data_IF_551750667003
#
_entry.id   IF_551750667003
#
_cell.length_a   1.000
_cell.length_b   1.000
_cell.length_c   1.000
_cell.angle_alpha   90.00
_cell.angle_beta   90.00
_cell.angle_gamma   90.00
#
_symmetry.space_group_name_H-M   'P 1'
#
loop_
_entity.id
_entity.type
_entity.pdbx_description
1 polymer ?
#
# COMPACT_ATOMS: atom_id res chain seq x y z
N UNK A 1 6.48 -9.00 16.72
CA UNK A 1 6.42 -10.54 15.86
C UNK A 1 6.83 -10.01 14.93
N UNK A 2 7.62 -10.58 14.28
CA UNK A 2 8.46 -10.82 12.71
C UNK A 2 7.67 -10.47 11.89
N UNK A 3 7.45 -10.06 10.69
CA UNK A 3 6.51 -10.55 9.58
C UNK A 3 6.66 -11.83 9.20
N UNK A 4 5.76 -12.13 8.45
CA UNK A 4 5.56 -13.34 7.59
C UNK A 4 6.20 -13.12 6.66
N UNK A 5 7.42 -14.62 6.28
CA UNK A 5 7.89 -14.69 4.78
C UNK A 5 6.88 -14.42 3.65
N UNK A 6 5.97 -14.87 3.43
CA UNK A 6 5.13 -14.55 2.02
C UNK A 6 4.50 -13.42 2.08
N UNK A 7 4.14 -12.60 3.06
CA UNK A 7 4.11 -11.05 2.92
C UNK A 7 5.15 -10.40 2.81
N UNK A 8 6.39 -10.05 3.06
CA UNK A 8 7.90 -9.93 2.27
C UNK A 8 7.74 -10.01 0.96
N UNK A 9 7.54 -11.42 0.61
CA UNK A 9 7.36 -12.13 -0.57
C UNK A 9 6.79 -11.19 -1.70
N UNK A 10 5.64 -11.07 -1.16
CA UNK A 10 4.57 -10.01 -2.19
C UNK A 10 5.31 -8.50 -1.67
N UNK A 11 5.56 -7.85 -1.28
CA UNK A 11 6.40 -6.63 -1.05
C UNK A 11 7.45 -6.47 -1.90
N UNK A 12 7.79 -7.49 -2.20
CA UNK A 12 9.74 -7.61 -2.93
C UNK A 12 9.09 -7.40 -4.44
N UNK A 13 7.81 -8.23 -4.64
CA UNK A 13 7.48 -8.13 -5.75
C UNK A 13 6.74 -7.06 -6.80
N UNK A 14 5.94 -6.38 -5.36
CA UNK A 14 5.34 -4.85 -6.18
C UNK A 14 6.44 -3.94 -5.89
N UNK A 15 7.69 -4.01 -5.38
CA UNK A 15 8.79 -3.22 -5.38
C UNK A 15 9.24 -3.86 -6.82
N UNK A 16 9.71 -4.55 -7.26
CA UNK A 16 9.72 -5.26 -8.90
C UNK A 16 9.19 -4.78 -9.51
N UNK A 17 7.86 -4.48 -9.55
CA UNK A 17 6.91 -3.97 -10.76
C UNK A 17 7.02 -2.73 -10.49
N UNK A 18 7.41 -1.76 -9.93
CA UNK A 18 7.80 -0.39 -9.70
C UNK A 18 8.88 0.27 -11.11
N UNK A 19 10.16 -0.87 -11.28
CA UNK A 19 10.38 -0.70 -12.54
C UNK A 19 10.51 -2.06 -13.28
N UNK A 20 9.78 -2.04 -13.69
CA UNK A 20 9.32 -3.64 -14.56
C UNK A 20 10.00 -3.82 -15.87
N UNK A 21 11.20 -2.60 -16.31
CA UNK A 21 12.03 -3.02 -17.54
C UNK A 21 13.46 -3.56 -17.15
N UNK A 22 13.90 -2.90 -15.64
CA UNK A 22 15.01 -3.10 -15.30
C UNK A 22 16.20 -2.11 -16.12
N UNK A 23 15.94 -1.38 -16.95
CA UNK A 23 17.08 -0.41 -17.68
C UNK A 23 17.04 0.45 -17.49
N UNK A 24 17.47 0.79 -15.42
CA UNK A 24 18.26 1.65 -14.96
C UNK A 24 16.98 3.12 -14.68
N UNK A 25 15.55 2.88 -15.07
CA UNK A 25 15.04 3.85 -14.83
C UNK A 25 13.58 3.37 -13.82
N UNK A 26 13.51 4.30 -12.96
CA UNK A 26 12.59 3.24 -11.55
C UNK A 26 11.34 4.50 -12.30
N UNK A 27 9.86 4.17 -12.53
CA UNK A 27 8.96 4.48 -13.24
C UNK A 27 7.87 5.18 -12.11
N UNK A 28 8.48 5.11 -10.72
CA UNK A 28 7.69 5.10 -9.45
C UNK A 28 7.76 4.82 -8.29
N UNK A 29 8.20 5.37 -7.82
CA UNK A 29 8.55 5.84 -6.15
C UNK A 29 7.56 5.02 -5.30
N UNK A 30 8.23 3.79 -4.07
CA UNK A 30 7.33 2.99 -3.42
C UNK A 30 8.12 2.88 -1.91
N UNK A 31 6.92 2.73 -1.26
CA UNK A 31 7.39 2.42 0.27
C UNK A 31 6.44 1.42 1.01
N UNK A 32 7.05 1.18 1.55
CA UNK A 32 6.18 -0.07 2.56
C UNK A 32 5.96 0.55 4.11
N UNK A 33 4.63 -0.27 4.69
CA UNK A 33 4.62 0.31 6.19
C UNK A 33 3.79 1.82 6.24
N UNK A 34 3.61 2.27 5.39
CA UNK A 34 3.28 4.05 5.85
C UNK A 34 2.00 4.05 6.35
N UNK A 35 2.82 4.68 7.59
CA UNK A 35 1.26 5.42 8.71
C UNK A 35 1.20 6.52 8.07
N UNK A 36 -0.52 6.48 7.90
CA UNK A 36 -1.03 7.48 7.45
C UNK A 36 -1.58 8.37 8.50
N UNK A 37 -1.26 9.38 9.00
CA UNK A 37 -1.92 10.07 10.02
C UNK A 37 -1.22 11.51 9.55
N UNK A 38 -2.83 11.96 9.64
CA UNK A 38 -3.34 13.36 9.61
C UNK A 38 -3.47 13.82 10.98
N UNK A 39 -2.84 13.43 11.63
CA UNK A 39 -2.64 14.44 13.24
C UNK A 39 -2.16 15.58 12.89
N UNK A 40 -3.22 17.11 13.28
CA UNK A 40 -2.66 18.16 12.86
C UNK A 40 -1.32 18.56 13.54
N UNK A 41 -0.74 17.48 14.69
CA UNK A 41 0.11 17.86 15.29
C UNK A 41 1.76 17.54 14.23
N UNK A 42 1.34 16.86 13.39
CA UNK A 42 2.06 16.17 12.51
C UNK A 42 2.63 17.00 11.10
N UNK A 43 1.38 17.94 10.92
CA UNK A 43 1.46 18.71 9.22
C UNK A 43 1.67 20.07 10.25
N UNK A 44 2.90 20.48 10.67
CA UNK A 44 3.20 21.97 11.02
C UNK A 44 3.79 22.56 9.81
N UNK A 45 3.75 22.04 8.38
CA UNK A 45 3.94 22.46 7.47
C UNK A 45 2.50 23.10 6.39
N UNK A 46 1.44 22.56 7.23
CA UNK A 46 0.32 22.90 6.59
C UNK A 46 -0.54 23.80 7.83
N UNK A 47 -1.00 24.99 7.27
CA UNK A 47 -1.51 26.11 8.58
C UNK A 47 -2.91 25.58 8.46
N UNK A 48 -3.27 24.88 8.92
CA UNK A 48 -5.10 25.20 9.52
C UNK A 48 -5.65 24.01 9.44
N UNK A 49 -6.34 23.04 10.12
CA UNK A 49 -7.63 22.75 10.39
C UNK A 49 -7.43 21.38 10.88
N UNK A 50 -7.90 21.45 12.16
CA UNK A 50 -8.47 20.01 13.23
C UNK A 50 -9.44 19.09 12.34
N UNK A 51 -9.69 18.73 11.34
CA UNK A 51 -10.59 17.48 11.08
C UNK A 51 -10.00 16.12 11.75
N UNK A 52 -11.20 15.45 11.58
CA UNK A 52 -10.47 13.76 12.35
C UNK A 52 -9.86 13.28 11.63
N UNK A 53 -8.87 13.29 11.64
CA UNK A 53 -7.66 12.37 11.07
C UNK A 53 -7.93 11.11 10.17
N UNK A 54 -7.70 11.02 8.77
CA UNK A 54 -7.00 9.77 8.54
C UNK A 54 -6.41 9.15 9.05
N UNK A 55 -6.47 8.01 10.29
CA UNK A 55 -5.71 7.09 10.80
C UNK A 55 -5.42 5.23 10.50
N UNK A 56 -4.19 5.33 9.95
CA UNK A 56 -4.17 3.76 9.40
C UNK A 56 -2.73 3.69 8.91
N UNK A 57 -2.36 2.66 9.00
CA UNK A 57 -1.14 1.79 7.88
C UNK A 57 -1.92 1.45 6.53
N UNK A 58 -0.96 1.69 5.21
CA UNK A 58 -0.82 0.97 3.65
C UNK A 58 0.61 0.55 4.14
N UNK A 59 -0.06 -1.14 3.97
CA UNK A 59 1.43 -2.15 3.65
C UNK A 59 1.92 -1.64 2.64
N UNK A 60 2.14 -1.31 1.38
CA UNK A 60 2.24 -0.80 0.30
C UNK A 60 1.92 0.45 -0.49
N UNK A 61 2.72 1.09 -0.70
CA UNK A 61 1.91 2.38 -1.55
C UNK A 61 3.14 2.80 -2.71
N UNK A 62 2.70 3.12 -3.66
CA UNK A 62 3.82 3.99 -4.86
C UNK A 62 2.97 4.84 -5.54
N UNK A 63 3.93 5.67 -6.35
CA UNK A 63 3.30 7.02 -6.81
C UNK A 63 4.36 7.11 -8.03
N UNK A 64 3.28 7.03 -9.44
CA UNK A 64 4.20 7.51 -10.47
C UNK A 64 4.68 8.70 -11.46
N UNK A 65 5.50 8.75 -12.40
CA UNK A 65 5.71 10.41 -12.77
C UNK A 65 5.01 11.01 -13.19
N UNK A 66 3.41 10.19 -13.33
CA UNK A 66 1.83 11.08 -13.55
C UNK A 66 1.61 11.02 -12.30
N UNK A 67 1.92 11.37 -11.27
CA UNK A 67 1.12 11.94 -9.95
C UNK A 67 0.12 10.75 -9.71
N UNK A 68 0.44 9.01 -9.99
CA UNK A 68 -0.59 8.22 -9.77
C UNK A 68 -0.40 7.31 -9.19
N UNK A 69 -0.70 7.94 -7.43
CA UNK A 69 -0.81 6.88 -6.31
C UNK A 69 -1.37 5.42 -6.56
N UNK A 70 -1.08 4.50 -6.37
CA UNK A 70 -1.33 3.40 -5.57
C UNK A 70 -1.12 3.06 -4.58
N UNK A 71 -2.53 2.21 -3.91
CA UNK A 71 -2.25 1.88 -2.70
C UNK A 71 -2.44 0.28 -2.36
N UNK A 72 -1.69 -0.50 -1.75
CA UNK A 72 -1.76 -1.83 -1.77
C UNK A 72 -2.06 -2.47 -0.23
N UNK A 73 -3.29 -3.07 0.03
CA UNK A 73 -2.98 -4.14 1.09
C UNK A 73 -2.83 -5.15 0.81
N UNK A 74 -1.83 -6.22 1.80
CA UNK A 74 -1.41 -7.02 1.60
C UNK A 74 -1.96 -8.05 2.86
N UNK A 75 -2.89 -9.63 1.83
CA UNK A 75 -3.29 -10.24 2.69
C UNK A 75 -2.61 -11.54 2.17
N UNK A 76 -2.05 -12.33 3.48
CA UNK A 76 -1.55 -14.12 3.02
C UNK A 76 -2.41 -15.00 3.57
N UNK A 77 -3.04 -14.84 4.68
CA UNK A 77 -4.18 -16.08 4.53
C UNK A 77 -5.66 -15.69 5.05
N UNK A 78 -6.65 -16.77 4.77
CA UNK A 78 -7.90 -15.51 5.46
C UNK A 78 -8.10 -14.94 6.38
N UNK A 79 -7.49 -15.32 7.28
CA UNK A 79 -7.82 -15.03 8.60
C UNK A 79 -7.20 -13.52 8.63
N UNK A 80 -5.98 -12.97 7.81
CA UNK A 80 -5.81 -11.67 8.08
C UNK A 80 -6.86 -10.56 7.12
N UNK A 81 -7.64 -11.59 6.28
CA UNK A 81 -8.51 -10.53 5.45
C UNK A 81 -9.48 -10.55 5.82
N UNK A 82 -10.50 -11.42 6.73
CA UNK A 82 -11.34 -11.53 7.69
C UNK A 82 -11.27 -10.57 8.73
N UNK A 83 -10.31 -9.93 9.12
CA UNK A 83 -9.69 -9.02 10.27
C UNK A 83 -10.79 -7.63 9.76
N UNK A 84 -11.32 -6.64 11.22
CA UNK A 84 -11.90 -5.82 10.67
C UNK A 84 -10.81 -4.59 10.55
N UNK A 85 -9.29 -4.90 10.56
CA UNK A 85 -8.36 -3.77 10.44
C UNK A 85 -8.89 -2.75 9.37
N UNK A 86 -8.05 -1.58 10.06
CA UNK A 86 -8.17 -0.10 8.51
C UNK A 86 -8.11 -0.65 7.11
N UNK A 87 -8.72 -0.87 6.13
CA UNK A 87 -8.12 -1.19 4.99
C UNK A 87 -8.10 -0.15 4.47
N UNK A 88 -6.79 0.20 3.89
CA UNK A 88 -6.41 1.87 3.61
C UNK A 88 -6.58 2.17 2.32
N UNK A 89 -7.63 2.43 1.80
CA UNK A 89 -7.87 2.70 0.40
C UNK A 89 -7.51 4.45 -0.02
N UNK A 90 -6.34 4.57 0.14
CA UNK A 90 -6.59 5.84 -0.05
C UNK A 90 -5.89 6.51 -1.58
N UNK A 91 -5.20 5.70 -2.09
CA UNK A 91 -5.33 5.77 -3.69
C UNK A 91 -5.98 6.35 -4.69
N UNK A 92 -5.42 6.79 -5.93
CA UNK A 92 -6.10 6.62 -7.24
C UNK A 92 -6.56 5.00 -7.72
N UNK A 93 -6.07 4.35 -7.21
CA UNK A 93 -6.15 2.66 -7.52
C UNK A 93 -5.92 2.25 -6.06
N UNK A 94 -6.59 1.00 -5.91
CA UNK A 94 -6.52 0.11 -4.52
C UNK A 94 -6.36 -0.90 -5.00
N UNK A 95 -5.72 -1.90 -3.88
CA UNK A 95 -5.62 -3.20 -4.67
C UNK A 95 -5.38 -3.79 -3.04
N UNK A 96 -6.16 -4.95 -2.97
CA UNK A 96 -5.98 -5.98 -2.29
C UNK A 96 -4.43 -7.33 -3.13
N UNK A 97 -3.91 -7.58 -2.29
CA UNK A 97 -3.12 -8.14 -2.65
C UNK A 97 -2.52 -9.81 -2.20
N UNK A 98 -2.95 -11.16 -2.77
CA UNK A 98 -2.72 -11.67 -2.19
C UNK A 98 -1.74 -13.57 -2.95
N UNK A 99 -1.23 -14.38 -1.77
CA UNK A 99 -0.71 -15.01 -2.84
C UNK A 99 -1.88 -15.54 -3.40
N UNK A 100 -0.70 -16.31 -4.99
CA UNK A 100 -2.00 -17.22 -5.52
C UNK A 100 -3.12 -18.56 -5.17
N UNK A 101 -2.43 -19.17 -3.76
CA UNK A 101 -3.08 -20.15 -3.23
C UNK A 101 -4.19 -19.23 -2.41
N UNK A 102 -3.97 -18.64 -1.42
CA UNK A 102 -5.30 -17.74 -1.23
C UNK A 102 -6.17 -17.41 -1.91
N UNK A 103 -6.21 -16.62 -2.91
CA UNK A 103 -7.06 -17.06 -4.36
C UNK A 103 -7.75 -17.45 -4.88
N UNK A 104 -7.08 -19.08 -4.98
CA UNK A 104 -7.43 -20.12 -5.12
C UNK A 104 -8.96 -20.45 -4.65
N UNK A 105 -7.87 -20.88 -3.39
CA UNK A 105 -8.83 -21.70 -2.17
C UNK A 105 -9.97 -20.62 -1.89
N UNK A 106 -10.27 -19.20 -1.89
CA UNK A 106 -11.28 -18.33 -1.52
C UNK A 106 -11.78 -17.57 -2.05
N UNK A 107 -11.39 -17.17 -3.54
CA UNK A 107 -11.83 -17.13 -4.74
C UNK A 107 -13.02 -16.02 -4.33
N UNK A 108 -14.21 -17.06 -4.27
CA UNK A 108 -15.51 -16.33 -4.14
C UNK A 108 -15.71 -15.60 -2.94
N UNK A 109 -15.36 -16.15 -1.60
CA UNK A 109 -15.46 -15.50 -0.43
C UNK A 109 -14.86 -13.99 -0.52
N UNK A 110 -13.60 -13.97 -1.34
CA UNK A 110 -12.85 -12.33 -0.77
C UNK A 110 -14.17 -11.69 -2.27
N UNK A 111 -14.31 -12.16 -3.17
CA UNK A 111 -15.12 -11.39 -4.30
C UNK A 111 -16.16 -10.76 -3.56
N UNK A 112 -16.71 -11.69 -3.06
CA UNK A 112 -17.93 -11.30 -2.38
C UNK A 112 -17.66 -9.67 -1.42
N UNK A 113 -16.67 -9.94 -0.38
CA UNK A 113 -16.34 -9.05 0.48
C UNK A 113 -15.44 -7.93 -0.28
N UNK A 114 -14.72 -8.06 -1.08
CA UNK A 114 -14.13 -7.11 -1.64
C UNK A 114 -15.23 -6.03 -1.95
N UNK A 115 -14.78 -4.48 -1.65
CA UNK A 115 -15.67 -3.15 -1.96
C UNK A 115 -15.56 -3.18 -3.58
N UNK A 116 -16.24 -2.56 -4.17
CA UNK A 116 -16.51 -2.07 -5.40
C UNK A 116 -15.48 -1.43 -6.00
N UNK A 117 -14.69 -0.96 -7.25
CA UNK A 117 -13.64 -0.07 -7.38
C UNK A 117 -12.37 -0.82 -6.57
N UNK A 118 -12.58 -1.79 -6.02
CA UNK A 118 -11.32 -2.21 -5.55
C UNK A 118 -10.48 -3.20 -6.18
N UNK A 119 -9.71 -2.85 -6.70
CA UNK A 119 -9.19 -4.24 -7.66
C UNK A 119 -7.89 -5.28 -6.65
N UNK A 120 -7.60 -6.82 -7.25
CA UNK A 120 -7.33 -7.85 -6.78
C UNK A 120 -6.27 -8.08 -7.75
N UNK A 121 -4.85 -8.13 -7.23
CA UNK A 121 -4.04 -8.67 -7.76
C UNK A 121 -3.34 -10.05 -6.68
N UNK A 122 -2.58 -10.86 -7.68
CA UNK A 122 -1.81 -12.13 -6.90
C UNK A 122 -0.36 -12.24 -7.85
N UNK A 123 0.83 -12.50 -7.96
CA UNK A 123 2.18 -12.73 -8.62
C UNK A 123 1.52 -13.16 -10.24
N UNK A 124 0.77 -14.12 -10.25
CA UNK A 124 0.55 -14.38 -11.59
C UNK A 124 -0.59 -13.25 -12.20
N UNK A 125 -1.54 -13.43 -11.47
CA UNK A 125 -2.90 -12.58 -12.18
C UNK A 125 -3.51 -11.14 -11.71
N UNK A 126 -4.04 -10.57 -12.59
CA UNK A 126 -5.00 -9.80 -12.30
C UNK A 126 -6.46 -10.33 -12.06
N UNK A 127 -7.06 -10.55 -10.56
CA UNK A 127 -8.63 -11.20 -10.25
C UNK A 127 -9.29 -10.09 -10.75
N UNK A 128 -9.22 -9.42 -10.14
CA UNK A 128 -10.37 -7.85 -10.45
C UNK A 128 -9.29 -6.81 -10.67
N UNK A 129 -10.08 -6.11 -11.93
CA UNK A 129 -9.56 -4.64 -12.27
C UNK A 129 -10.19 -3.84 -11.20
N UNK A 130 -8.77 -2.48 -11.05
CA UNK A 130 -9.88 -1.43 -10.17
C UNK A 130 -10.62 -0.15 -10.63
N UNK A 131 -11.13 0.53 -10.07
CA UNK A 131 -11.54 1.55 -10.67
C UNK A 131 -10.86 2.51 -9.92
N UNK A 132 -10.73 4.36 -10.51
CA UNK A 132 -9.93 5.16 -10.20
C UNK A 132 -11.15 6.21 -9.03
N UNK A 133 -10.58 6.30 -7.64
CA UNK A 133 -10.51 7.39 -7.05
C UNK A 133 -10.58 8.38 -6.90
N UNK A 134 -11.14 10.04 -6.34
CA UNK A 134 -9.83 11.09 -5.92
C UNK A 134 -9.12 10.25 -4.55
N UNK A 135 -8.23 11.31 -4.57
CA UNK A 135 -7.02 11.02 -3.49
C UNK A 135 -7.82 11.04 -2.26
N UNK A 136 -7.38 10.64 -1.42
CA UNK A 136 -8.22 11.03 -0.08
C UNK A 136 -7.19 11.81 1.02
N UNK A 137 -6.07 11.60 0.86
CA UNK A 137 -4.82 12.59 1.38
C UNK A 137 -4.01 13.29 0.66
N UNK A 138 -3.88 14.65 1.10
CA UNK A 138 -3.11 15.05 0.09
C UNK A 138 -2.07 14.62 -0.36
N UNK A 139 -1.49 14.75 -1.99
CA UNK A 139 -0.66 13.98 -2.31
C UNK A 139 0.80 14.60 -1.88
N UNK A 140 1.06 15.83 -1.37
CA UNK A 140 2.68 16.63 -1.12
C UNK A 140 2.70 15.81 -0.17
N UNK A 141 1.75 15.78 0.80
CA UNK A 141 1.39 15.08 2.72
C UNK A 141 2.07 13.61 2.39
N UNK A 142 1.40 12.91 1.19
CA UNK A 142 1.49 11.70 1.17
C UNK A 142 2.96 11.02 0.69
N UNK A 143 3.34 11.78 -0.46
CA UNK A 143 5.13 11.64 -0.39
C UNK A 143 5.42 11.93 0.43
N UNK A 144 5.48 12.91 1.20
CA UNK A 144 6.49 13.21 2.62
C UNK A 144 6.11 12.18 3.30
N UNK A 145 5.33 11.29 3.88
CA UNK A 145 5.08 10.46 4.56
C UNK A 145 5.74 8.95 4.21
N UNK A 146 5.60 9.10 3.07
CA UNK A 146 6.85 7.68 2.26
C UNK A 146 7.93 7.95 2.16
N UNK A 147 8.89 9.32 2.08
CA UNK A 147 10.01 9.43 2.46
C UNK A 147 10.34 9.43 3.74
N UNK A 148 9.44 9.97 4.78
CA UNK A 148 10.41 9.66 6.35
C UNK A 148 9.94 8.10 6.39
N UNK A 149 9.21 6.97 6.27
CA UNK A 149 9.35 5.94 6.35
C UNK A 149 10.58 5.13 5.65
N UNK A 150 10.70 5.51 4.22
CA UNK A 150 12.27 4.89 3.26
C UNK A 150 13.36 5.27 4.42
N UNK A 151 13.29 6.53 5.22
CA UNK A 151 14.30 7.60 6.23
C UNK A 151 14.61 6.24 6.94
N UNK A 152 13.57 6.03 7.31
CA UNK A 152 13.54 4.86 8.64
C UNK A 152 13.76 3.67 8.57
N UNK A 153 13.64 2.87 7.58
CA UNK A 153 14.16 2.07 7.10
C UNK A 153 15.52 1.59 6.47
N UNK A 154 16.35 2.60 6.22
CA UNK A 154 17.32 2.92 6.06
C UNK A 154 18.68 3.19 7.24
N UNK A 155 18.03 3.39 8.45
CA UNK A 155 18.57 3.75 9.46
C UNK A 155 18.53 2.17 10.32
N UNK A 156 17.36 1.84 10.45
CA UNK A 156 17.38 0.71 10.58
C UNK A 156 18.42 -0.53 10.36
N UNK A 157 18.65 -0.53 8.80
CA UNK A 157 19.65 -1.93 8.06
C UNK A 157 21.09 -0.76 8.55
N UNK A 158 21.36 0.25 8.98
CA UNK A 158 22.63 0.99 9.00
C UNK A 158 23.05 0.40 10.59
N UNK A 159 22.18 0.00 11.31
CA UNK A 159 22.76 0.26 13.06
C UNK A 159 22.32 -1.22 13.16
N UNK A 160 22.50 -2.14 12.12
CA UNK A 160 22.67 -4.11 12.31
C UNK A 160 24.11 -4.48 11.84
N UNK A 161 24.55 -3.07 11.29
CA UNK A 161 26.23 -3.24 11.07
C UNK A 161 27.29 -2.92 12.36
#
# INVERSE_FOLDING_TARGET
MAKRPEAIALENWLFARLNPRGKGRVSAYGATEVTLSTDASANKLGKGRKKAGYQGRVDFISIDTQRTVRAYEIKVSIQDFRTQAMKSWVGHYNYLVTTDELADKYRDEILAALPDGIGWLTPTQTVRRPKRHALQIDETWLVWLMMRRNAMVVRDSRLQD
#
